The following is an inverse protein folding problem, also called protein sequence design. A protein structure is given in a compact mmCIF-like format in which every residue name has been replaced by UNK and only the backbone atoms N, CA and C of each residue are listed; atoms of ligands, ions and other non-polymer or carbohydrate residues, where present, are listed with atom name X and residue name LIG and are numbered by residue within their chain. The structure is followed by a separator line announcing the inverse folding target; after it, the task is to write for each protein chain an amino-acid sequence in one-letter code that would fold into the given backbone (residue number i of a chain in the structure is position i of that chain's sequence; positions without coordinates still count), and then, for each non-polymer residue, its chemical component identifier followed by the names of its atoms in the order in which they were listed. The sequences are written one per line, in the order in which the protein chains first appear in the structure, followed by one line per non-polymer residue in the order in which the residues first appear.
data_IF_881937334713
#
_entry.id   IF_881937334713
#
_cell.length_a   1.000
_cell.length_b   1.000
_cell.length_c   1.000
_cell.angle_alpha   90.00
_cell.angle_beta   90.00
_cell.angle_gamma   90.00
#
_symmetry.space_group_name_H-M   'P 1'
#
loop_
_entity.id
_entity.type
_entity.pdbx_description
1 polymer ?
#
# COMPACT_ATOMS: atom_id res chain seq x y z
N UNK A 1 -109.90 -25.07 70.35
CA UNK A 1 -109.31 -25.93 71.45
C UNK A 1 -108.53 -27.24 70.01
N UNK A 2 -107.19 -26.81 69.86
CA UNK A 2 -106.25 -27.09 70.51
C UNK A 2 -105.33 -26.69 69.42
N UNK A 3 -103.66 -26.62 70.10
CA UNK A 3 -102.74 -25.31 70.16
C UNK A 3 -101.79 -26.58 69.21
N UNK A 4 -100.65 -26.05 68.47
CA UNK A 4 -99.80 -26.54 68.24
C UNK A 4 -98.57 -25.42 67.25
N UNK A 5 -97.22 -25.10 67.44
CA UNK A 5 -96.64 -24.28 66.90
C UNK A 5 -95.68 -24.90 65.16
N UNK A 6 -94.69 -23.54 64.70
CA UNK A 6 -93.90 -24.03 64.29
C UNK A 6 -92.83 -22.47 64.14
N UNK A 7 -91.92 -22.16 64.82
CA UNK A 7 -91.37 -20.63 64.33
C UNK A 7 -90.40 -21.01 62.61
N UNK A 8 -90.54 -19.67 62.29
CA UNK A 8 -88.97 -19.01 61.31
C UNK A 8 -89.82 -17.94 61.02
N UNK A 9 -88.54 -17.16 61.47
CA UNK A 9 -88.10 -15.35 61.36
C UNK A 9 -86.34 -15.38 59.82
N UNK A 10 -86.95 -14.23 59.24
CA UNK A 10 -85.91 -14.23 58.37
C UNK A 10 -85.95 -13.04 58.29
N UNK A 11 -86.06 -11.54 57.39
CA UNK A 11 -84.94 -11.14 58.04
C UNK A 11 -83.55 -10.15 57.34
N UNK A 12 -83.53 -9.21 56.89
CA UNK A 12 -82.11 -8.20 56.83
C UNK A 12 -81.25 -8.39 55.58
N UNK A 13 -81.73 -8.10 54.41
CA UNK A 13 -80.99 -7.73 53.32
C UNK A 13 -79.51 -6.64 54.01
N UNK A 14 -78.50 -7.57 53.86
CA UNK A 14 -77.31 -6.88 53.84
C UNK A 14 -76.35 -7.44 52.91
N UNK A 15 -75.59 -6.06 52.60
CA UNK A 15 -74.70 -6.24 51.57
C UNK A 15 -73.54 -6.92 52.37
N UNK A 16 -73.40 -8.10 52.07
CA UNK A 16 -72.08 -9.24 52.84
C UNK A 16 -70.62 -8.41 51.72
N UNK A 17 -70.08 -7.09 52.04
CA UNK A 17 -68.69 -7.61 51.63
C UNK A 17 -68.15 -9.09 51.23
N UNK A 18 -67.78 -9.39 49.89
CA UNK A 18 -67.70 -10.87 50.23
C UNK A 18 -66.22 -10.95 50.84
N UNK A 19 -66.08 -11.10 51.91
CA UNK A 19 -64.42 -11.21 52.54
C UNK A 19 -63.97 -12.88 52.55
N UNK A 20 -64.77 -13.88 52.03
CA UNK A 20 -64.65 -15.16 52.30
C UNK A 20 -64.58 -15.85 50.79
N UNK A 21 -64.35 -15.14 49.56
CA UNK A 21 -64.74 -15.29 48.60
C UNK A 21 -62.84 -16.55 48.57
N UNK A 22 -62.73 -17.46 48.99
CA UNK A 22 -61.05 -18.73 48.79
C UNK A 22 -61.37 -18.80 47.59
N UNK A 23 -61.06 -18.62 46.51
CA UNK A 23 -60.69 -19.15 45.54
C UNK A 23 -59.09 -20.22 45.32
N UNK A 24 -59.80 -21.02 45.80
CA UNK A 24 -59.10 -22.30 46.19
C UNK A 24 -59.67 -23.33 45.58
N UNK A 25 -59.63 -23.39 44.01
CA UNK A 25 -60.06 -24.21 43.19
C UNK A 25 -58.26 -25.38 43.03
N UNK A 26 -58.78 -26.18 43.41
CA UNK A 26 -57.79 -27.20 43.66
C UNK A 26 -57.07 -27.77 41.87
N UNK A 27 -56.89 -27.36 41.05
CA UNK A 27 -56.95 -27.01 39.26
C UNK A 27 -55.96 -26.08 39.31
N UNK A 28 -55.17 -26.41 38.18
CA UNK A 28 -53.86 -25.87 37.90
C UNK A 28 -54.40 -24.47 37.55
N UNK A 29 -55.19 -23.91 36.84
CA UNK A 29 -55.29 -22.41 36.30
C UNK A 29 -56.35 -21.76 36.56
N UNK A 30 -55.96 -20.76 37.33
CA UNK A 30 -57.00 -20.13 38.11
C UNK A 30 -56.85 -18.10 38.28
N UNK A 31 -56.84 -17.61 37.26
CA UNK A 31 -56.77 -15.78 37.46
C UNK A 31 -58.01 -14.84 36.70
N UNK A 32 -58.57 -14.26 37.32
CA UNK A 32 -59.90 -14.06 38.17
C UNK A 32 -60.40 -12.38 37.86
N UNK A 33 -61.40 -12.43 37.14
CA UNK A 33 -62.24 -10.66 37.60
C UNK A 33 -63.72 -10.91 37.03
N UNK A 34 -64.99 -10.91 37.63
CA UNK A 34 -65.93 -10.52 38.14
C UNK A 34 -67.34 -9.71 36.68
N UNK A 35 -68.13 -10.34 35.99
CA UNK A 35 -69.01 -9.08 35.62
C UNK A 35 -70.69 -9.43 36.52
N UNK A 36 -71.22 -7.67 36.43
CA UNK A 36 -72.45 -7.76 36.91
C UNK A 36 -73.46 -8.65 37.10
N UNK A 37 -73.01 -9.29 38.12
CA UNK A 37 -74.36 -10.45 38.81
C UNK A 37 -73.92 -11.84 38.14
N UNK A 38 -73.93 -12.57 39.91
CA UNK A 38 -74.04 -13.62 40.12
C UNK A 38 -73.24 -15.05 39.24
N UNK A 39 -73.10 -14.70 38.15
CA UNK A 39 -72.15 -15.86 37.09
C UNK A 39 -70.49 -15.36 37.27
N UNK A 40 -70.03 -15.83 37.57
CA UNK A 40 -68.09 -15.61 36.87
C UNK A 40 -67.89 -16.39 35.89
N UNK A 41 -67.87 -16.42 34.41
CA UNK A 41 -67.51 -16.71 33.12
C UNK A 41 -65.79 -16.66 33.04
N UNK A 42 -65.08 -17.70 33.06
CA UNK A 42 -63.69 -18.22 32.68
C UNK A 42 -63.74 -18.21 31.39
N UNK A 43 -62.48 -17.68 30.80
CA UNK A 43 -62.19 -17.66 29.66
C UNK A 43 -60.24 -18.11 29.54
N UNK A 44 -60.24 -19.05 29.06
CA UNK A 44 -59.22 -20.07 29.22
C UNK A 44 -58.40 -19.30 28.07
N UNK A 45 -56.84 -18.90 28.64
CA UNK A 45 -55.88 -18.68 27.39
C UNK A 45 -55.49 -20.19 26.77
N UNK A 46 -55.76 -20.71 25.94
CA UNK A 46 -55.47 -21.92 25.27
C UNK A 46 -53.70 -21.94 24.98
N UNK A 47 -53.54 -23.20 25.43
CA UNK A 47 -52.16 -23.34 25.31
C UNK A 47 -51.44 -23.22 23.72
N UNK A 48 -51.35 -22.25 22.81
CA UNK A 48 -50.27 -22.27 21.36
C UNK A 48 -49.26 -21.75 21.84
N UNK A 49 -48.13 -22.39 21.27
CA UNK A 49 -46.67 -22.38 21.60
C UNK A 49 -46.04 -21.36 21.64
N UNK A 50 -46.64 -20.24 21.68
CA UNK A 50 -45.74 -18.51 21.57
C UNK A 50 -47.22 -17.76 22.32
N UNK A 51 -47.82 -17.91 23.93
CA UNK A 51 -48.79 -17.10 23.85
C UNK A 51 -48.31 -16.60 25.33
N UNK A 52 -49.54 -16.07 26.39
CA UNK A 52 -48.68 -15.54 27.30
C UNK A 52 -49.40 -16.78 28.25
N UNK A 53 -48.08 -16.26 29.46
CA UNK A 53 -48.38 -17.51 30.48
C UNK A 53 -48.10 -16.48 31.76
N UNK A 54 -48.94 -16.21 32.82
CA UNK A 54 -49.35 -15.97 34.03
C UNK A 54 -49.20 -17.28 35.04
N UNK A 55 -48.14 -17.09 35.99
CA UNK A 55 -47.35 -18.07 37.30
C UNK A 55 -48.02 -17.75 38.34
N UNK A 56 -48.71 -18.38 38.30
CA UNK A 56 -49.16 -18.23 40.07
C UNK A 56 -48.11 -18.62 41.33
N UNK A 57 -47.39 -18.81 41.25
CA UNK A 57 -45.89 -19.27 41.77
C UNK A 57 -45.11 -18.58 42.06
N UNK A 58 -44.95 -17.37 41.24
CA UNK A 58 -43.81 -16.64 41.67
C UNK A 58 -43.91 -14.73 41.42
N UNK A 59 -45.34 -14.99 41.31
CA UNK A 59 -45.87 -13.21 41.02
C UNK A 59 -45.25 -12.70 39.75
N UNK A 60 -44.98 -13.44 38.76
CA UNK A 60 -44.48 -13.05 37.50
C UNK A 60 -45.22 -13.67 36.31
N UNK A 61 -45.55 -12.14 35.19
CA UNK A 61 -45.98 -12.29 33.96
C UNK A 61 -44.87 -12.64 32.90
N UNK A 62 -45.12 -13.75 32.54
CA UNK A 62 -43.86 -13.71 31.17
C UNK A 62 -44.77 -14.15 30.00
N UNK A 63 -43.97 -13.00 28.87
CA UNK A 63 -44.26 -13.62 27.84
C UNK A 63 -43.55 -14.50 27.04
N UNK A 64 -44.48 -15.38 26.12
CA UNK A 64 -43.52 -16.58 25.41
C UNK A 64 -44.01 -16.01 23.99
N UNK A 65 -43.05 -14.84 23.58
CA UNK A 65 -43.25 -14.58 22.10
C UNK A 65 -42.53 -15.57 21.48
N UNK A 66 -42.73 -15.94 20.15
CA UNK A 66 -41.97 -17.09 19.44
C UNK A 66 -40.93 -17.02 19.01
N UNK A 67 -39.98 -16.11 18.92
CA UNK A 67 -38.81 -15.43 19.20
C UNK A 67 -38.08 -15.10 21.07
N UNK A 68 -37.47 -15.79 21.29
CA UNK A 68 -36.88 -15.12 22.37
C UNK A 68 -35.92 -14.01 22.27
N UNK A 69 -36.26 -12.94 22.97
CA UNK A 69 -35.52 -11.60 22.60
C UNK A 69 -34.93 -10.56 23.82
N UNK A 70 -34.46 -11.92 24.81
CA UNK A 70 -34.10 -11.59 25.94
C UNK A 70 -32.37 -12.08 25.42
N UNK A 71 -31.67 -11.02 26.42
CA UNK A 71 -30.12 -10.60 26.16
C UNK A 71 -28.90 -12.01 26.66
N UNK A 72 -29.23 -13.00 26.98
CA UNK A 72 -29.12 -14.51 26.93
C UNK A 72 -29.71 -15.28 25.42
N UNK A 73 -30.17 -14.93 24.81
CA UNK A 73 -31.08 -15.59 23.38
C UNK A 73 -30.15 -15.30 22.21
N UNK A 74 -30.80 -16.21 21.45
CA UNK A 74 -29.46 -16.37 20.06
C UNK A 74 -30.65 -16.17 19.16
N UNK A 75 -31.49 -15.14 18.76
CA UNK A 75 -32.75 -14.89 17.81
C UNK A 75 -32.19 -15.31 16.16
N UNK A 76 -33.07 -15.98 15.59
CA UNK A 76 -33.01 -16.28 14.10
C UNK A 76 -34.15 -15.37 13.21
N UNK A 77 -33.85 -14.30 12.88
CA UNK A 77 -34.91 -13.55 11.75
C UNK A 77 -34.34 -13.92 10.60
N UNK A 78 -35.60 -14.66 9.65
CA UNK A 78 -35.89 -14.80 8.50
C UNK A 78 -36.07 -14.06 7.61
N UNK A 79 -35.34 -13.48 6.61
CA UNK A 79 -36.17 -12.35 6.02
C UNK A 79 -36.46 -10.97 6.52
N UNK A 80 -35.51 -11.02 7.52
CA UNK A 80 -35.57 -9.50 8.20
C UNK A 80 -35.74 -8.32 6.92
N UNK A 81 -36.22 -7.64 7.22
CA UNK A 81 -36.73 -5.74 6.32
C UNK A 81 -36.52 -5.05 7.11
N UNK A 82 -35.31 -4.42 7.46
CA UNK A 82 -35.24 -3.25 7.57
C UNK A 82 -35.48 -1.78 7.21
N UNK A 83 -36.47 -1.29 7.08
CA UNK A 83 -37.54 -0.69 6.18
C UNK A 83 -36.93 0.98 6.18
N UNK A 84 -36.04 1.86 7.13
CA UNK A 84 -35.50 2.41 7.25
C UNK A 84 -34.24 2.94 6.94
N UNK A 85 -33.01 1.49 6.27
CA UNK A 85 -32.64 1.96 5.54
C UNK A 85 -32.18 1.88 4.14
N UNK A 86 -31.07 2.70 3.40
CA UNK A 86 -31.35 2.90 1.91
C UNK A 86 -30.63 1.25 0.85
N UNK A 87 -31.09 1.32 0.24
CA UNK A 87 -30.84 0.02 -0.50
C UNK A 87 -29.45 -0.23 -1.13
N UNK A 88 -28.68 -1.49 -0.33
CA UNK A 88 -27.07 -1.55 -0.82
C UNK A 88 -26.64 -1.13 0.62
N UNK A 89 -27.04 -0.81 1.90
CA UNK A 89 -26.54 0.00 3.29
C UNK A 89 -25.55 -1.27 3.25
N UNK A 90 -24.68 -0.91 3.71
CA UNK A 90 -23.54 -2.51 4.84
C UNK A 90 -24.14 -1.51 5.81
N UNK A 91 -24.46 -2.55 6.81
CA UNK A 91 -24.94 -2.36 7.91
C UNK A 91 -23.56 -2.49 9.24
N UNK A 92 -23.82 -1.57 10.05
CA UNK A 92 -22.28 -1.47 11.20
C UNK A 92 -23.30 -0.87 12.62
N UNK A 93 -22.00 -1.11 13.88
CA UNK A 93 -22.36 -1.52 14.75
C UNK A 93 -22.24 0.61 15.54
N UNK A 94 -23.00 0.89 15.66
CA UNK A 94 -21.91 2.47 16.23
C UNK A 94 -21.48 2.48 17.91
N UNK A 95 -21.49 3.18 18.55
CA UNK A 95 -21.50 3.53 20.10
C UNK A 95 -22.84 2.78 20.66
N UNK A 96 -22.06 2.21 21.55
CA UNK A 96 -23.18 1.35 22.31
C UNK A 96 -24.04 -0.32 22.00
N UNK A 97 -23.48 -0.27 20.15
CA UNK A 97 -23.74 -1.66 19.61
C UNK A 97 -25.17 -1.29 19.03
N UNK A 98 -25.76 0.04 18.69
CA UNK A 98 -26.49 0.25 17.99
C UNK A 98 -26.77 0.20 16.61
N UNK A 99 -27.25 -0.74 16.05
CA UNK A 99 -27.34 -0.58 14.47
C UNK A 99 -27.65 0.36 13.34
N UNK A 100 -26.41 0.43 12.59
CA UNK A 100 -26.84 2.09 11.87
C UNK A 100 -25.58 1.27 10.61
N UNK A 101 -26.40 2.96 9.94
CA UNK A 101 -25.56 3.17 8.22
C UNK A 101 -25.27 4.18 7.78
N UNK A 102 -24.22 4.07 6.93
CA UNK A 102 -23.27 5.49 6.39
C UNK A 102 -23.72 5.33 4.61
N UNK A 103 -24.86 6.44 4.11
CA UNK A 103 -25.14 6.47 2.26
C UNK A 103 -24.02 6.64 1.65
N UNK A 104 -22.72 6.49 1.86
CA UNK A 104 -21.54 6.14 1.62
C UNK A 104 -20.97 4.99 1.45
N UNK A 105 -20.96 4.40 2.36
CA UNK A 105 -20.59 3.20 2.73
C UNK A 105 -21.59 1.57 2.20
N UNK A 106 -21.11 1.34 1.33
CA UNK A 106 -22.11 0.65 0.67
C UNK A 106 -21.95 -0.16 -0.13
N UNK A 107 -23.04 -1.78 -0.36
CA UNK A 107 -22.86 -3.08 -1.34
C UNK A 107 -23.58 -2.65 -2.31
N UNK A 108 -23.31 -2.26 -3.81
CA UNK A 108 -24.16 -2.80 -4.62
C UNK A 108 -24.20 -4.26 -5.31
N UNK A 109 -25.32 -4.49 -5.09
CA UNK A 109 -25.71 -5.97 -5.58
C UNK A 109 -25.57 -6.07 -7.07
N UNK A 110 -26.02 -4.86 -7.87
CA UNK A 110 -26.51 -5.42 -9.51
C UNK A 110 -24.77 -5.93 -10.00
N UNK A 111 -23.88 -5.01 -9.85
CA UNK A 111 -22.23 -4.50 -10.40
C UNK A 111 -21.31 -5.45 -8.81
N UNK A 112 -22.50 -6.26 -7.93
CA UNK A 112 -21.36 -6.84 -6.96
C UNK A 112 -19.75 -6.07 -6.53
N UNK A 113 -20.03 -4.53 -6.20
CA UNK A 113 -18.96 -3.69 -5.85
C UNK A 113 -19.26 -2.85 -4.12
N UNK A 114 -17.99 -2.95 -3.84
CA UNK A 114 -18.08 -1.86 -2.39
C UNK A 114 -17.80 -0.58 -2.26
N UNK A 115 -18.35 0.62 -2.12
CA UNK A 115 -18.29 1.93 -2.45
C UNK A 115 -17.77 2.11 -0.95
N UNK A 116 -16.81 3.12 -0.65
CA UNK A 116 -16.69 3.65 0.57
C UNK A 116 -16.02 5.29 0.54
N UNK A 117 -16.70 6.09 0.84
CA UNK A 117 -17.17 7.04 0.76
C UNK A 117 -17.64 7.70 -0.47
N UNK A 118 -18.27 6.48 -1.45
CA UNK A 118 -19.23 6.56 -2.77
C UNK A 118 -20.63 6.06 -2.93
N UNK A 119 -21.12 6.37 -3.19
CA UNK A 119 -22.87 6.41 -3.33
C UNK A 119 -23.42 5.42 -4.42
N UNK A 120 -22.05 5.67 -5.56
CA UNK A 120 -22.35 4.30 -7.06
C UNK A 120 -20.86 4.31 -7.18
N UNK A 121 -20.27 2.98 -7.01
CA UNK A 121 -19.20 2.39 -7.18
C UNK A 121 -19.02 2.20 -8.27
N UNK A 122 -17.81 2.29 -8.98
CA UNK A 122 -17.59 2.14 -10.52
C UNK A 122 -16.45 1.22 -10.96
N UNK A 123 -15.92 0.96 -9.59
CA UNK A 123 -15.10 -0.67 -9.82
C UNK A 123 -15.51 -1.38 -8.68
N UNK A 124 -15.14 -2.57 -8.29
CA UNK A 124 -15.23 -3.88 -7.29
C UNK A 124 -15.04 -3.16 -5.93
N UNK A 125 -14.01 -2.15 -5.72
CA UNK A 125 -13.85 -1.80 -4.55
C UNK A 125 -13.49 -0.36 -5.22
N UNK A 126 -14.46 0.53 -4.84
CA UNK A 126 -13.91 2.09 -5.23
C UNK A 126 -14.47 2.87 -3.85
N UNK A 127 -12.50 3.66 -3.39
CA UNK A 127 -12.98 4.07 -2.22
C UNK A 127 -12.42 5.78 -2.49
N UNK A 128 -13.50 6.63 -2.30
CA UNK A 128 -13.07 8.03 -2.45
C UNK A 128 -13.41 8.80 -1.00
N UNK A 129 -12.57 9.56 -0.97
CA UNK A 129 -12.12 10.77 0.03
C UNK A 129 -12.73 12.35 -0.48
N UNK A 130 -13.63 13.17 -0.15
CA UNK A 130 -13.91 14.31 -0.64
C UNK A 130 -13.37 15.16 0.34
N UNK A 131 -12.75 16.49 0.65
CA UNK A 131 -12.04 17.45 1.61
C UNK A 131 -11.98 18.81 0.43
N UNK A 132 -12.10 19.92 1.82
CA UNK A 132 -12.15 21.47 1.39
C UNK A 132 -10.42 21.52 1.52
N UNK A 133 -9.47 20.45 2.08
CA UNK A 133 -8.26 20.58 1.77
C UNK A 133 -7.79 20.88 0.34
N UNK A 134 -7.33 21.01 -0.44
CA UNK A 134 -6.77 21.55 -1.97
C UNK A 134 -5.35 21.14 -2.30
N UNK A 135 -4.22 21.51 -1.02
CA UNK A 135 -3.10 20.45 -1.67
C UNK A 135 -1.88 20.32 -0.72
N UNK A 136 -2.49 19.07 -0.19
CA UNK A 136 -2.40 18.55 0.71
C UNK A 136 -2.33 16.61 -0.03
N UNK A 137 -1.49 15.71 0.15
CA UNK A 137 -1.71 14.58 -0.48
C UNK A 137 -2.20 13.65 0.65
N UNK A 138 -3.71 13.20 0.54
CA UNK A 138 -4.40 12.30 1.36
C UNK A 138 -4.00 10.71 0.89
N UNK A 139 -3.78 10.19 1.82
CA UNK A 139 -3.50 8.38 2.29
C UNK A 139 -5.00 7.87 2.23
N UNK A 140 -5.48 7.40 0.81
CA UNK A 140 -6.56 6.73 0.72
C UNK A 140 -6.64 5.03 1.10
N UNK A 141 -5.58 4.62 1.37
CA UNK A 141 -5.20 2.97 1.98
C UNK A 141 -3.97 3.22 2.42
N UNK A 142 -4.11 1.60 3.51
CA UNK A 142 -2.54 1.58 4.55
C UNK A 142 -2.23 -0.01 4.21
N UNK A 143 -1.38 -0.31 3.49
CA UNK A 143 -0.96 -1.26 4.03
C UNK A 143 0.47 -1.17 5.30
N UNK A 144 -0.20 -2.27 5.78
CA UNK A 144 1.31 -2.76 6.77
C UNK A 144 1.42 -4.48 7.32
N UNK A 145 3.24 -4.47 7.43
CA UNK A 145 3.01 -5.74 7.98
C UNK A 145 4.00 -5.43 9.59
N UNK A 146 3.54 -5.88 10.65
CA UNK A 146 4.43 -6.02 11.36
C UNK A 146 4.95 -7.64 11.52
N UNK A 147 6.47 -7.55 12.46
CA UNK A 147 7.03 -8.63 12.65
C UNK A 147 6.90 -8.86 14.20
N UNK A 148 6.43 -9.90 14.93
CA UNK A 148 6.60 -10.13 15.78
C UNK A 148 8.08 -10.56 16.38
N UNK A 149 8.92 -10.69 15.51
CA UNK A 149 10.50 -11.07 15.96
C UNK A 149 11.22 -9.86 15.18
N UNK A 150 12.41 -10.03 15.02
CA UNK A 150 13.34 -9.16 15.27
C UNK A 150 13.41 -8.28 13.58
N UNK A 151 13.31 -7.51 12.82
CA UNK A 151 13.24 -7.12 11.86
C UNK A 151 14.61 -7.61 11.12
N UNK A 152 14.63 -8.30 9.80
CA UNK A 152 16.03 -8.15 8.83
C UNK A 152 15.50 -7.66 7.63
N UNK A 153 16.46 -7.13 7.24
CA UNK A 153 16.97 -6.77 5.92
C UNK A 153 15.85 -7.43 4.74
N UNK A 154 15.22 -7.13 3.96
CA UNK A 154 14.44 -7.09 2.87
C UNK A 154 12.91 -7.62 3.70
N UNK A 155 12.85 -7.06 4.94
CA UNK A 155 11.41 -7.03 5.46
C UNK A 155 10.87 -5.55 4.72
N UNK A 156 9.20 -6.01 4.35
CA UNK A 156 8.14 -5.15 3.53
C UNK A 156 7.18 -5.28 3.02
N UNK A 157 6.30 -4.16 2.84
CA UNK A 157 5.41 -4.48 2.31
C UNK A 157 4.86 -3.74 0.47
N UNK A 158 4.00 -4.51 0.25
CA UNK A 158 3.42 -4.35 -1.31
C UNK A 158 2.17 -4.78 -1.80
N UNK A 159 1.57 -4.36 -2.64
CA UNK A 159 0.63 -4.67 -3.66
C UNK A 159 0.79 -5.88 -4.93
N UNK A 160 0.05 -6.44 -4.68
CA UNK A 160 0.55 -8.04 -5.17
C UNK A 160 -0.59 -7.65 -6.79
N UNK A 161 -0.43 -8.00 -8.12
CA UNK A 161 -1.07 -7.96 -9.22
C UNK A 161 -1.16 -9.66 -9.91
N UNK A 162 -2.71 -9.87 -9.98
CA UNK A 162 -2.71 -11.21 -10.68
C UNK A 162 -3.49 -10.98 -11.72
N UNK A 163 -2.89 -11.75 -13.06
CA UNK A 163 -4.31 -11.63 -14.08
C UNK A 163 -4.05 -13.02 -14.86
N UNK A 164 -4.95 -13.39 -15.40
CA UNK A 164 -4.86 -14.75 -16.29
C UNK A 164 -3.96 -14.97 -17.72
N UNK A 165 -2.95 -15.82 -17.68
CA UNK A 165 -2.31 -15.97 -18.64
C UNK A 165 -2.98 -17.07 -19.50
N UNK A 166 -2.16 -17.84 -20.43
CA UNK A 166 -2.55 -19.04 -21.21
C UNK A 166 -3.07 -20.21 -20.35
N UNK A 167 -3.96 -20.20 -19.78
CA UNK A 167 -4.35 -21.30 -19.08
C UNK A 167 -5.20 -20.67 -17.68
N UNK A 168 -5.06 -21.90 -16.74
CA UNK A 168 -6.41 -22.11 -15.71
C UNK A 168 -5.94 -21.56 -14.46
N UNK A 169 -4.44 -20.37 -14.52
CA UNK A 169 -4.19 -20.17 -13.54
C UNK A 169 -3.95 -18.48 -13.38
N UNK A 170 -4.17 -17.89 -12.93
CA UNK A 170 -3.91 -16.30 -12.42
C UNK A 170 -2.70 -16.18 -11.60
N UNK A 171 -1.44 -16.28 -12.35
CA UNK A 171 -0.31 -15.46 -12.26
C UNK A 171 -0.21 -14.57 -11.41
N UNK A 172 0.76 -14.02 -10.28
CA UNK A 172 1.23 -13.21 -10.02
C UNK A 172 2.02 -12.28 -11.14
N UNK A 173 2.05 -11.42 -12.25
CA UNK A 173 2.67 -10.70 -12.61
C UNK A 173 2.99 -9.99 -12.64
N UNK A 174 2.55 -8.89 -11.16
CA UNK A 174 3.93 -7.93 -11.28
C UNK A 174 3.97 -7.45 -9.55
N UNK A 175 4.31 -6.85 -8.71
CA UNK A 175 4.44 -6.21 -7.44
C UNK A 175 4.74 -4.89 -7.78
N UNK A 176 4.10 -4.18 -6.44
CA UNK A 176 4.84 -2.57 -5.91
C UNK A 176 4.86 -2.64 -4.58
N UNK A 177 6.59 -2.99 -4.23
CA UNK A 177 6.98 -2.89 -3.33
C UNK A 177 7.69 -1.98 -2.74
N UNK A 178 7.99 -2.18 -1.27
CA UNK A 178 8.45 -1.39 -0.46
C UNK A 178 9.48 -1.96 0.47
N UNK A 179 10.91 -2.47 0.30
CA UNK A 179 11.73 -3.48 0.68
C UNK A 179 13.30 -2.31 1.96
N UNK A 180 13.08 -2.90 2.99
CA UNK A 180 14.17 -2.91 3.87
C UNK A 180 15.29 -2.54 2.84
N UNK A 181 16.41 -2.11 2.93
CA UNK A 181 18.06 -2.32 2.50
C UNK A 181 18.83 -2.59 3.98
N UNK A 182 18.76 -1.42 4.78
CA UNK A 182 19.32 -0.95 6.40
C UNK A 182 17.67 -1.33 7.23
N UNK A 183 18.38 -1.30 8.31
CA UNK A 183 17.24 -1.78 9.43
C UNK A 183 18.51 -1.13 10.52
N UNK A 184 19.77 -0.72 10.41
CA UNK A 184 20.37 -0.22 11.55
C UNK A 184 19.40 1.16 11.86
N UNK A 185 19.35 1.78 13.71
CA UNK A 185 18.68 2.35 13.82
C UNK A 185 18.88 3.94 13.72
N UNK A 186 18.49 4.36 13.18
CA UNK A 186 18.62 5.91 12.58
C UNK A 186 19.52 5.86 11.12
N UNK A 187 19.31 4.82 10.98
CA UNK A 187 19.60 4.79 8.85
C UNK A 187 19.04 3.38 8.50
N UNK A 188 17.42 3.67 8.73
CA UNK A 188 17.08 2.89 8.00
C UNK A 188 16.43 3.23 6.80
N UNK A 189 16.56 2.38 5.64
CA UNK A 189 16.61 2.51 3.93
C UNK A 189 15.55 1.72 3.44
N UNK A 190 14.90 2.31 3.12
CA UNK A 190 13.58 1.29 1.95
C UNK A 190 14.21 1.49 0.59
N UNK A 191 14.33 0.44 -0.25
CA UNK A 191 14.08 0.87 -1.59
C UNK A 191 12.32 0.50 -2.18
N UNK A 192 12.07 1.46 -3.28
CA UNK A 192 10.88 1.18 -3.83
C UNK A 192 10.92 0.33 -5.43
N UNK A 193 10.27 -0.67 -5.39
CA UNK A 193 10.78 -1.53 -6.37
C UNK A 193 9.45 -1.98 -7.28
N UNK A 194 9.41 -1.87 -8.37
CA UNK A 194 8.44 -2.61 -9.51
C UNK A 194 9.24 -3.50 -9.80
N UNK A 195 8.34 -4.36 -9.70
CA UNK A 195 8.28 -6.33 -9.97
C UNK A 195 7.40 -6.72 -10.63
N UNK A 196 8.19 -7.03 -12.12
CA UNK A 196 7.00 -8.00 -13.22
C UNK A 196 7.84 -9.24 -13.39
N UNK A 197 6.55 -10.36 -13.77
CA UNK A 197 7.42 -11.65 -14.42
C UNK A 197 7.91 -11.61 -15.16
N UNK A 198 8.84 -12.42 -15.45
CA UNK A 198 9.71 -12.69 -16.71
C UNK A 198 10.63 -14.01 -16.73
N UNK A 199 9.93 -14.54 -18.01
CA UNK A 199 10.45 -16.07 -18.25
C UNK A 199 10.42 -16.82 -17.00
N UNK A 200 9.00 -16.79 -16.37
CA UNK A 200 8.64 -17.89 -15.35
C UNK A 200 8.90 -17.33 -13.51
N UNK A 201 10.07 -15.92 -13.84
CA UNK A 201 10.31 -15.44 -12.24
C UNK A 201 10.06 -14.14 -12.25
N UNK A 202 10.14 -13.63 -10.86
CA UNK A 202 9.72 -12.04 -10.69
C UNK A 202 11.63 -12.10 -10.83
N UNK A 203 11.12 -10.36 -11.40
CA UNK A 203 12.61 -9.80 -11.38
C UNK A 203 11.84 -8.43 -11.07
N UNK A 204 13.16 -7.63 -10.56
CA UNK A 204 13.08 -6.24 -10.57
C UNK A 204 13.04 -5.56 -11.51
N UNK A 205 12.43 -4.62 -12.16
CA UNK A 205 12.16 -4.03 -13.48
C UNK A 205 12.61 -3.14 -13.03
N UNK A 206 12.33 -1.70 -12.28
CA UNK A 206 12.61 -0.23 -11.62
C UNK A 206 12.67 -0.55 -10.36
N UNK A 207 13.73 0.27 -9.97
CA UNK A 207 13.87 0.43 -8.26
C UNK A 207 14.53 2.05 -8.15
N UNK A 208 13.87 2.50 -7.23
CA UNK A 208 14.59 3.65 -6.66
C UNK A 208 15.02 3.32 -4.99
N UNK A 209 16.01 3.71 -5.25
CA UNK A 209 16.80 3.41 -4.06
C UNK A 209 16.59 4.49 -2.79
N UNK A 210 17.01 4.21 -1.34
CA UNK A 210 16.47 5.26 -0.51
C UNK A 210 17.56 6.91 -0.71
N UNK A 211 18.15 6.34 -1.31
CA UNK A 211 19.25 7.69 -1.82
C UNK A 211 18.81 8.41 -3.21
N UNK A 212 17.54 8.23 -3.38
CA UNK A 212 17.10 8.95 -4.92
C UNK A 212 17.50 8.16 -6.18
N UNK A 213 18.42 7.13 -6.02
CA UNK A 213 18.97 6.23 -7.48
C UNK A 213 18.00 5.58 -8.39
N UNK A 214 17.64 5.87 -9.62
CA UNK A 214 17.03 5.40 -10.24
C UNK A 214 17.24 3.86 -11.15
N UNK A 215 17.59 2.89 -10.79
CA UNK A 215 18.08 1.40 -11.34
C UNK A 215 16.88 0.87 -12.17
N UNK A 216 16.61 1.11 -13.30
CA UNK A 216 15.74 0.23 -14.39
C UNK A 216 16.73 -0.61 -14.48
N UNK A 217 16.47 -2.01 -15.09
CA UNK A 217 16.91 -3.46 -15.86
C UNK A 217 17.50 -3.11 -16.71
N UNK A 218 17.43 -2.69 -17.62
CA UNK A 218 17.64 -2.00 -18.68
C UNK A 218 17.52 -0.70 -19.93
N UNK A 219 18.46 0.54 -19.08
CA UNK A 219 18.23 1.51 -19.55
C UNK A 219 18.84 1.63 -20.99
N UNK A 220 20.14 0.90 -21.12
CA UNK A 220 21.45 0.70 -22.73
C UNK A 220 21.54 -0.09 -23.01
N UNK A 221 20.15 -1.19 -23.00
CA UNK A 221 20.29 -2.36 -23.46
C UNK A 221 20.05 -2.79 -25.09
N UNK A 222 21.01 -2.41 -25.89
CA UNK A 222 21.09 -2.69 -27.46
C UNK A 222 22.02 -3.72 -28.00
N UNK A 223 20.58 -4.82 -27.23
CA UNK A 223 20.47 -6.42 -27.72
C UNK A 223 21.85 -7.25 -27.12
N UNK A 224 22.08 -7.16 -25.80
CA UNK A 224 22.87 -8.51 -25.51
C UNK A 224 23.99 -8.43 -25.14
N UNK A 225 24.94 -7.00 -25.26
CA UNK A 225 26.24 -7.29 -24.91
C UNK A 225 25.89 -6.14 -23.21
N UNK A 226 26.25 -6.93 -21.99
CA UNK A 226 26.88 -6.88 -20.53
C UNK A 226 25.89 -5.83 -20.02
N UNK A 227 25.08 -6.15 -19.14
CA UNK A 227 24.15 -5.63 -17.81
C UNK A 227 26.03 -5.53 -16.98
N UNK A 228 26.33 -4.22 -17.10
CA UNK A 228 26.81 -3.62 -16.19
C UNK A 228 25.47 -4.19 -14.17
N UNK A 229 26.27 -4.25 -13.51
CA UNK A 229 25.30 -4.88 -11.99
C UNK A 229 24.36 -3.37 -11.92
N UNK A 230 25.06 -2.75 -11.95
CA UNK A 230 24.32 -1.35 -11.76
C UNK A 230 24.10 0.06 -12.81
N UNK A 231 23.07 -0.38 -13.72
CA UNK A 231 22.43 0.80 -14.63
C UNK A 231 22.09 1.63 -14.25
N UNK A 232 22.69 3.10 -14.03
CA UNK A 232 21.71 3.85 -13.22
C UNK A 232 21.97 5.21 -13.97
N UNK A 233 20.97 5.97 -13.64
CA UNK A 233 20.83 7.75 -14.49
C UNK A 233 21.58 8.22 -13.30
N UNK A 234 23.08 8.44 -13.50
CA UNK A 234 23.66 9.39 -12.83
C UNK A 234 24.91 10.51 -13.39
N UNK A 235 24.59 11.60 -12.59
CA UNK A 235 25.30 12.58 -13.49
C UNK A 235 26.34 13.23 -11.58
N UNK A 236 27.71 14.02 -12.30
CA UNK A 236 28.61 14.36 -10.96
C UNK A 236 29.32 15.08 -11.52
N UNK A 237 30.71 15.77 -10.47
CA UNK A 237 32.02 16.17 -10.73
C UNK A 237 32.69 15.01 -10.35
N UNK A 238 34.22 14.94 -11.10
CA UNK A 238 35.33 14.49 -10.73
C UNK A 238 36.54 15.03 -11.19
N UNK A 239 37.02 14.58 -10.12
CA UNK A 239 38.80 15.12 -10.87
C UNK A 239 39.70 14.28 -11.06
N UNK A 240 39.85 14.31 -12.21
CA UNK A 240 40.85 13.21 -13.28
C UNK A 240 42.69 12.81 -12.52
N UNK A 241 42.63 11.91 -12.41
CA UNK A 241 44.16 11.82 -12.24
C UNK A 241 44.66 11.96 -13.41
N UNK A 242 45.90 12.55 -13.50
CA UNK A 242 46.35 12.85 -14.51
C UNK A 242 48.04 11.66 -14.66
N UNK A 243 48.21 11.09 -15.78
CA UNK A 243 49.68 10.26 -16.14
C UNK A 243 50.54 10.93 -16.87
N UNK A 244 51.20 11.76 -16.88
CA UNK A 244 51.77 12.10 -18.18
C UNK A 244 52.73 10.75 -18.60
N UNK A 245 52.42 10.50 -20.11
CA UNK A 245 53.15 9.34 -20.62
C UNK A 245 54.20 9.95 -21.68
N UNK A 246 54.01 10.74 -23.00
CA UNK A 246 55.26 11.01 -23.68
C UNK A 246 54.73 12.70 -24.31
N UNK A 247 56.39 13.34 -24.22
CA UNK A 247 56.41 14.81 -24.66
C UNK A 247 55.15 15.67 -23.27
N UNK A 248 55.66 15.18 -22.17
CA UNK A 248 54.50 15.86 -20.93
C UNK A 248 55.29 16.50 -19.58
N UNK A 249 55.80 17.58 -19.97
CA UNK A 249 56.98 18.43 -18.68
C UNK A 249 55.89 18.16 -17.71
N UNK A 250 54.74 18.68 -17.78
CA UNK A 250 53.91 19.15 -16.33
C UNK A 250 52.32 18.88 -17.12
N UNK A 251 51.29 18.36 -16.05
CA UNK A 251 49.96 18.70 -16.61
C UNK A 251 49.27 18.88 -15.24
N UNK A 252 48.04 19.62 -15.63
CA UNK A 252 47.13 20.21 -14.55
C UNK A 252 45.64 19.62 -14.41
N UNK A 253 44.70 19.45 -13.56
CA UNK A 253 43.35 19.32 -13.71
C UNK A 253 42.58 19.79 -13.06
N UNK A 254 41.40 20.66 -13.34
CA UNK A 254 40.45 21.23 -12.86
C UNK A 254 38.97 19.79 -12.55
N UNK A 255 38.07 20.14 -12.07
CA UNK A 255 37.03 19.63 -11.58
C UNK A 255 36.16 19.41 -13.06
N UNK A 256 36.23 17.70 -13.38
CA UNK A 256 35.51 17.43 -14.30
C UNK A 256 34.00 17.28 -14.28
N UNK A 257 32.70 17.53 -15.46
CA UNK A 257 31.69 16.50 -15.17
C UNK A 257 31.44 15.61 -15.58
N UNK A 258 30.58 14.82 -15.47
CA UNK A 258 29.97 13.66 -15.95
C UNK A 258 28.32 13.62 -15.71
N UNK A 259 28.34 12.48 -16.97
CA UNK A 259 26.89 11.80 -17.11
C UNK A 259 26.55 10.37 -17.27
N UNK A 260 25.94 9.78 -16.58
CA UNK A 260 26.16 8.21 -17.34
C UNK A 260 24.08 7.90 -17.74
N UNK A 261 24.17 7.17 -18.76
CA UNK A 261 23.16 6.08 -18.86
C UNK A 261 23.13 5.01 -19.40
N UNK A 262 22.92 3.59 -18.24
CA UNK A 262 22.97 2.31 -18.39
C UNK A 262 24.36 2.36 -18.59
N UNK A 263 25.14 2.00 -19.51
CA UNK A 263 26.79 1.99 -19.41
C UNK A 263 27.25 2.78 -19.75
N UNK A 264 26.42 3.43 -20.66
CA UNK A 264 27.19 4.81 -21.58
C UNK A 264 27.42 5.99 -20.45
N UNK A 265 29.10 6.58 -20.33
CA UNK A 265 29.56 7.43 -19.71
C UNK A 265 30.11 8.78 -20.98
N UNK A 266 29.40 9.64 -20.35
CA UNK A 266 30.12 11.08 -21.13
C UNK A 266 30.90 12.22 -19.69
N UNK A 267 31.90 12.35 -20.30
CA UNK A 267 32.75 13.54 -19.66
C UNK A 267 33.16 14.17 -20.36
N UNK A 268 33.04 15.77 -19.94
CA UNK A 268 34.16 17.21 -19.98
C UNK A 268 34.19 17.76 -18.85
N UNK A 269 35.43 18.52 -19.21
CA UNK A 269 36.23 19.63 -18.22
C UNK A 269 37.58 20.25 -19.10
N UNK A 270 38.46 20.77 -17.66
CA UNK A 270 39.36 21.70 -18.47
C UNK A 270 40.96 21.07 -18.07
N UNK A 271 41.93 21.31 -18.62
CA UNK A 271 42.90 20.52 -18.21
C UNK A 271 44.45 21.21 -18.53
N UNK A 272 45.41 21.59 -18.03
CA UNK A 272 46.71 22.00 -18.76
C UNK A 272 47.73 21.20 -19.17
N UNK A 273 48.19 21.07 -20.22
CA UNK A 273 49.57 20.25 -20.57
C UNK A 273 50.72 21.09 -21.14
N UNK A 274 52.11 20.78 -20.48
CA UNK A 274 53.20 21.45 -20.75
C UNK A 274 53.89 20.40 -21.67
N UNK A 275 53.93 20.35 -23.16
CA UNK A 275 54.66 19.67 -23.90
C UNK A 275 56.39 19.81 -23.98
N UNK A 276 57.14 19.18 -23.86
CA UNK A 276 58.61 18.92 -23.91
C UNK A 276 59.15 19.39 -25.00
N UNK A 277 58.35 19.21 -26.32
CA UNK A 277 59.23 19.29 -27.51
C UNK A 277 57.72 19.88 -28.44
N UNK A 278 58.08 20.92 -29.79
CA UNK A 278 57.19 21.01 -30.97
C UNK A 278 57.53 19.76 -31.49
N UNK A 279 56.48 19.39 -32.77
CA UNK A 279 56.18 18.40 -33.80
C UNK A 279 56.42 17.18 -33.19
N UNK A 280 56.27 16.97 -31.93
CA UNK A 280 56.35 15.54 -31.40
C UNK A 280 55.12 15.23 -31.13
N UNK A 281 54.64 13.65 -30.68
CA UNK A 281 53.82 13.40 -30.60
C UNK A 281 53.40 13.53 -29.02
N UNK A 282 52.13 14.38 -28.27
CA UNK A 282 51.82 14.13 -27.17
C UNK A 282 50.96 13.35 -26.72
N UNK A 283 51.35 12.96 -25.41
CA UNK A 283 50.29 11.77 -24.91
C UNK A 283 49.62 12.01 -23.03
N UNK A 284 48.81 11.83 -23.04
CA UNK A 284 48.49 12.10 -21.75
C UNK A 284 47.56 11.03 -21.13
N UNK A 285 47.25 10.11 -20.01
CA UNK A 285 46.61 9.56 -19.53
C UNK A 285 45.82 10.26 -18.53
N UNK A 286 44.68 9.70 -18.39
CA UNK A 286 43.63 10.02 -17.49
C UNK A 286 43.10 9.33 -16.78
N UNK A 287 42.46 8.99 -15.02
CA UNK A 287 41.62 8.62 -14.91
C UNK A 287 40.10 8.45 -15.52
N UNK A 288 39.19 7.47 -15.14
CA UNK A 288 37.25 7.65 -15.83
C UNK A 288 36.95 8.28 -14.40
N UNK A 289 35.66 8.34 -14.50
CA UNK A 289 34.90 8.97 -13.36
C UNK A 289 34.49 7.83 -13.03
N UNK A 290 34.25 6.46 -13.93
CA UNK A 290 33.95 5.20 -13.13
C UNK A 290 34.52 4.21 -14.26
N UNK A 291 34.90 3.25 -13.43
CA UNK A 291 36.16 2.08 -13.98
C UNK A 291 35.86 1.92 -15.36
N UNK A 292 36.24 1.28 -16.15
CA UNK A 292 36.03 0.05 -17.65
C UNK A 292 36.67 -0.30 -17.65
N UNK A 293 36.91 -2.23 -18.51
CA UNK A 293 38.10 -2.23 -18.62
C UNK A 293 37.95 -2.52 -19.83
N UNK A 294 38.93 -1.66 -20.77
CA UNK A 294 39.12 -1.91 -22.28
C UNK A 294 40.15 -2.96 -23.10
N UNK A 295 39.54 -3.13 -23.99
CA UNK A 295 40.10 -4.10 -25.11
C UNK A 295 40.50 -4.16 -26.51
N UNK A 296 39.56 -2.86 -26.33
CA UNK A 296 40.03 -2.18 -28.15
C UNK A 296 40.13 -0.63 -27.46
N UNK A 297 40.83 0.88 -28.55
CA UNK A 297 41.17 1.49 -28.51
C UNK A 297 40.07 2.56 -28.62
N UNK A 298 38.90 1.75 -29.57
CA UNK A 298 37.99 2.57 -29.66
C UNK A 298 36.45 2.51 -28.99
N UNK A 299 36.82 1.90 -27.46
CA UNK A 299 35.86 1.75 -26.46
C UNK A 299 35.73 2.92 -25.85
N UNK A 300 36.64 3.90 -25.58
CA UNK A 300 36.33 5.36 -25.33
C UNK A 300 37.01 6.16 -26.79
N UNK A 301 36.25 7.39 -26.85
CA UNK A 301 36.53 8.01 -27.86
C UNK A 301 35.82 9.44 -27.21
N UNK A 302 36.41 10.47 -28.20
CA UNK A 302 36.32 11.99 -28.11
C UNK A 302 37.56 12.88 -28.51
N UNK A 303 37.07 13.91 -27.89
CA UNK A 303 38.08 15.52 -28.80
C UNK A 303 38.38 16.38 -27.78
N UNK A 304 39.89 16.74 -27.80
CA UNK A 304 40.29 18.21 -27.25
C UNK A 304 40.67 19.12 -28.19
N UNK A 305 40.21 20.16 -27.38
CA UNK A 305 40.59 21.49 -28.20
C UNK A 305 41.28 22.41 -27.12
N UNK A 306 42.47 22.75 -27.76
CA UNK A 306 43.31 24.15 -26.83
C UNK A 306 42.32 25.27 -26.91
N UNK A 307 42.62 25.96 -25.36
CA UNK A 307 41.67 26.89 -25.82
C UNK A 307 42.49 28.72 -25.81
N UNK A 308 43.51 28.20 -26.39
CA UNK A 308 44.55 29.41 -26.51
C UNK A 308 45.59 29.26 -27.85
N UNK A 309 44.97 28.22 -28.22
CA UNK A 309 45.86 28.00 -29.68
C UNK A 309 44.90 27.21 -30.60
N UNK A 310 45.26 28.55 -31.67
CA UNK A 310 43.91 28.29 -32.89
C UNK A 310 44.32 26.98 -33.64
N UNK A 311 43.11 26.25 -33.88
CA UNK A 311 43.85 24.83 -34.86
C UNK A 311 44.47 23.59 -34.09
N UNK A 312 44.95 23.99 -32.57
CA UNK A 312 45.63 23.04 -31.91
C UNK A 312 44.48 21.97 -31.27
N UNK A 313 43.97 20.48 -31.85
CA UNK A 313 42.88 19.91 -31.50
C UNK A 313 43.38 17.90 -31.15
N UNK A 314 43.35 17.21 -30.76
CA UNK A 314 43.48 16.07 -29.70
C UNK A 314 42.80 15.15 -29.81
N UNK A 315 42.80 13.98 -29.83
CA UNK A 315 42.35 12.65 -29.85
C UNK A 315 41.76 11.99 -28.65
N UNK A 316 40.93 11.53 -28.27
CA UNK A 316 40.57 10.43 -26.59
C UNK A 316 40.42 9.14 -27.66
N UNK A 317 41.22 8.33 -27.33
CA UNK A 317 40.82 7.18 -27.41
C UNK A 317 41.24 5.83 -25.85
N UNK A 318 40.85 4.61 -25.80
CA UNK A 318 40.98 4.00 -24.80
C UNK A 318 42.33 3.71 -24.50
N UNK A 319 43.19 3.43 -23.19
CA UNK A 319 44.56 2.70 -22.88
C UNK A 319 43.70 1.33 -22.69
N UNK A 320 44.24 0.19 -23.38
CA UNK A 320 43.62 -0.87 -23.01
C UNK A 320 44.76 -1.63 -22.30
N UNK A 321 45.79 -0.94 -21.82
CA UNK A 321 46.68 -1.66 -20.52
C UNK A 321 46.80 -1.09 -19.40
N UNK A 322 46.07 -0.42 -19.46
CA UNK A 322 46.13 0.22 -18.02
C UNK A 322 44.31 0.74 -17.58
N UNK A 323 43.55 0.56 -18.41
CA UNK A 323 42.08 0.67 -18.16
C UNK A 323 41.36 2.42 -17.95
N UNK A 324 42.11 3.42 -18.63
CA UNK A 324 42.04 4.60 -18.42
C UNK A 324 42.25 5.25 -20.10
N UNK A 325 41.16 6.36 -19.87
CA UNK A 325 41.16 7.67 -20.68
C UNK A 325 43.26 7.91 -21.14
N UNK A 326 42.64 8.06 -22.85
CA UNK A 326 44.11 8.40 -23.20
C UNK A 326 44.16 9.85 -24.37
N UNK A 327 44.68 10.96 -23.82
CA UNK A 327 44.57 12.01 -24.99
C UNK A 327 45.64 12.63 -25.77
N UNK A 328 45.92 12.50 -27.37
CA UNK A 328 46.90 12.36 -28.06
C UNK A 328 46.55 13.49 -29.01
N UNK A 329 48.26 14.05 -29.30
CA UNK A 329 47.91 15.24 -29.94
C UNK A 329 49.39 15.18 -30.49
N UNK A 330 49.64 16.24 -31.61
CA UNK A 330 50.26 16.57 -32.56
C UNK A 330 50.90 18.27 -32.11
N UNK A 331 51.51 18.83 -31.57
CA UNK A 331 51.79 20.62 -31.56
C UNK A 331 52.63 20.58 -32.60
N UNK A 332 52.08 21.79 -33.51
CA UNK A 332 52.73 21.93 -34.78
C UNK A 332 53.81 23.17 -34.82
N UNK A 333 54.12 23.53 -33.36
CA UNK A 333 55.44 24.73 -33.73
C UNK A 333 55.53 25.12 -32.06
N UNK A 334 54.61 24.89 -30.62
CA UNK A 334 55.07 25.39 -29.49
C UNK A 334 55.47 24.43 -28.35
N UNK A 335 55.69 24.85 -27.22
CA UNK A 335 56.29 24.23 -26.03
C UNK A 335 55.63 24.54 -25.37
N UNK A 336 54.85 25.98 -25.26
CA UNK A 336 54.14 26.31 -24.12
C UNK A 336 52.82 25.73 -24.02
N UNK A 337 52.94 25.58 -22.38
CA UNK A 337 51.76 25.53 -21.20
C UNK A 337 50.35 25.45 -21.68
N UNK A 338 49.60 24.79 -22.32
CA UNK A 338 48.23 25.52 -22.95
C UNK A 338 47.33 24.77 -22.43
N UNK A 339 46.01 25.63 -22.30
CA UNK A 339 44.85 25.12 -21.80
C UNK A 339 43.96 24.31 -22.63
N UNK A 340 42.98 23.17 -22.50
CA UNK A 340 42.33 22.42 -23.50
C UNK A 340 40.92 22.58 -22.68
N UNK A 341 40.09 22.02 -23.29
CA UNK A 341 38.68 21.70 -23.11
C UNK A 341 38.69 20.44 -23.67
N UNK A 342 38.24 19.57 -23.06
CA UNK A 342 38.04 18.07 -23.58
C UNK A 342 36.88 17.46 -23.40
N UNK A 343 36.05 16.49 -24.09
CA UNK A 343 34.57 15.96 -24.60
C UNK A 343 35.25 14.83 -24.66
N UNK A 344 34.30 13.43 -24.49
CA UNK A 344 34.19 12.21 -24.17
C UNK A 344 33.24 11.49 -23.99
N UNK A 345 33.03 10.14 -24.36
CA UNK A 345 32.28 9.16 -24.14
C UNK A 345 32.89 7.50 -23.86
N UNK A 346 32.78 6.59 -23.36
CA UNK A 346 32.80 5.23 -23.24
C UNK A 346 31.99 4.36 -22.53
N UNK A 347 32.02 3.41 -22.68
CA UNK A 347 31.12 2.01 -22.44
C UNK A 347 31.83 1.55 -21.06
N UNK A 348 31.48 1.38 -19.73
CA UNK A 348 31.53 0.75 -18.34
C UNK A 348 31.38 -0.60 -19.33
N UNK A 349 32.57 -1.54 -18.64
CA UNK A 349 32.99 -3.33 -19.31
C UNK A 349 33.23 -3.65 -18.50
#
# INVERSE_FOLDING_TARGET
MTLGPILKKGGGGGMGDVTGASNIGGGTFENFKQKNGTILEFKTFENGTNGLEISELADVFTFDLQQDLKDTASPTFNGLTLSTFAPGSVLFAENAGVISQDPLFIWDFTNHALGIGVSVPTAPLDVAYTSVTTNTVVSMGRFNRLTSGIPGVGIGVGVEFQCQTSGIFDPVIGNIDFVSTDLTAGSEDFDFILRQIRNGSMVDNLKITSRGEILPRNIHNNGGTGNASNQAIASGTYTPTLFNVTNVAASTVGNWTWSRVGNSVEFSGRLTIDPTAASIKTELGFSLPIASTFTLFTQAGGVANSLESAGLCGGIRADIVNNRGHLEYINTADTANRVWSIKGQYEVR
#
